data_IF_390911920476
#
_entry.id   IF_390911920476
#
_cell.length_a   1.000
_cell.length_b   1.000
_cell.length_c   1.000
_cell.angle_alpha   90.00
_cell.angle_beta   90.00
_cell.angle_gamma   90.00
#
_symmetry.space_group_name_H-M   'P 1'
#
loop_
_entity.id
_entity.type
_entity.pdbx_description
1 polymer ?
#
# COMPACT_ATOMS: atom_id res chain seq x y z
N UNK A 1 -10.39 -2.70 -16.64
CA UNK A 1 -9.31 -3.05 -17.58
C UNK A 1 -8.34 -3.73 -16.41
N UNK A 2 -7.42 -4.16 -16.77
CA UNK A 2 -6.40 -5.16 -15.68
C UNK A 2 -4.80 -4.63 -16.09
N UNK A 3 -4.04 -4.39 -15.01
CA UNK A 3 -2.76 -3.90 -15.21
C UNK A 3 -1.93 -5.43 -14.24
N UNK A 4 -0.88 -5.90 -14.60
CA UNK A 4 -0.05 -6.83 -14.66
C UNK A 4 1.43 -6.34 -13.84
N UNK A 5 1.64 -6.15 -13.10
CA UNK A 5 3.29 -5.44 -12.61
C UNK A 5 4.05 -6.56 -12.27
N UNK A 6 5.21 -6.60 -12.60
CA UNK A 6 6.46 -7.46 -12.08
C UNK A 6 7.38 -7.05 -11.84
N UNK A 7 8.16 -7.14 -10.69
CA UNK A 7 9.50 -6.63 -10.32
C UNK A 7 10.52 -7.56 -11.50
N UNK A 8 11.27 -6.83 -12.13
CA UNK A 8 12.35 -7.15 -12.54
C UNK A 8 13.22 -7.95 -11.84
N UNK A 9 14.24 -7.06 -11.11
CA UNK A 9 15.22 -7.39 -10.76
C UNK A 9 15.33 -7.39 -9.04
N UNK A 10 14.14 -8.47 -8.34
CA UNK A 10 14.01 -8.54 -7.25
C UNK A 10 15.91 -8.98 -6.56
N UNK A 11 15.61 -8.66 -5.16
CA UNK A 11 16.62 -9.53 -4.49
C UNK A 11 16.15 -10.52 -4.54
N UNK A 12 18.05 -11.19 -4.15
CA UNK A 12 18.37 -12.14 -3.74
C UNK A 12 18.01 -13.37 -2.92
N UNK A 13 16.51 -14.04 -2.37
CA UNK A 13 16.50 -14.80 -1.60
C UNK A 13 15.04 -14.00 -1.34
N UNK A 14 14.54 -12.92 -2.00
CA UNK A 14 12.91 -12.05 -1.44
C UNK A 14 12.04 -13.06 -2.72
N UNK A 15 11.06 -12.70 -2.28
CA UNK A 15 9.65 -13.01 -3.17
C UNK A 15 9.70 -11.91 -4.31
N UNK A 16 9.52 -11.70 -5.30
CA UNK A 16 9.24 -10.75 -6.46
C UNK A 16 7.80 -10.30 -5.94
N UNK A 17 7.68 -8.89 -6.31
CA UNK A 17 6.22 -8.21 -6.06
C UNK A 17 5.81 -8.84 -7.37
N UNK A 18 4.40 -8.99 -7.39
CA UNK A 18 3.76 -9.45 -8.35
C UNK A 18 2.09 -9.03 -7.84
N UNK A 19 2.00 -7.67 -8.82
CA UNK A 19 0.82 -7.01 -8.35
C UNK A 19 -0.51 -7.86 -9.66
N UNK A 20 -1.65 -7.52 -9.49
CA UNK A 20 -2.73 -7.69 -10.45
C UNK A 20 -3.58 -6.67 -10.41
N UNK A 21 -3.83 -5.51 -11.11
CA UNK A 21 -4.82 -4.67 -10.28
C UNK A 21 -5.69 -4.49 -11.39
N UNK A 22 -6.93 -4.79 -10.71
CA UNK A 22 -8.40 -4.22 -11.26
C UNK A 22 -8.77 -2.90 -11.34
N UNK A 23 -9.12 -1.65 -12.36
CA UNK A 23 -9.38 -0.72 -12.26
C UNK A 23 -10.56 -0.19 -13.12
N UNK A 24 -11.64 0.17 -12.84
CA UNK A 24 -12.31 1.43 -13.62
C UNK A 24 -11.24 2.95 -14.21
N UNK A 25 -10.02 2.68 -14.33
CA UNK A 25 -10.01 4.10 -14.94
C UNK A 25 -9.24 3.34 -16.67
N UNK A 26 -9.67 4.12 -17.04
CA UNK A 26 -9.00 4.17 -18.67
C UNK A 26 -7.10 3.58 -18.75
N UNK A 27 -6.87 3.10 -19.22
CA UNK A 27 -5.68 2.47 -19.73
C UNK A 27 -4.99 2.99 -21.27
N UNK A 28 -5.50 3.96 -21.85
CA UNK A 28 -5.12 4.38 -23.53
C UNK A 28 -3.84 4.72 -23.39
N UNK A 29 -2.96 4.50 -22.59
CA UNK A 29 -1.30 4.87 -23.03
C UNK A 29 -0.69 4.25 -21.71
N UNK A 30 0.71 3.82 -21.71
CA UNK A 30 1.46 3.64 -20.84
C UNK A 30 1.70 4.39 -19.60
N UNK A 31 1.55 5.71 -19.54
CA UNK A 31 1.57 6.74 -18.66
C UNK A 31 0.21 6.47 -18.00
N UNK A 32 -0.92 6.19 -18.30
CA UNK A 32 -1.92 6.13 -17.66
C UNK A 32 -1.80 5.16 -16.16
N UNK A 33 -1.45 3.89 -17.32
CA UNK A 33 -1.22 2.84 -16.47
C UNK A 33 -0.14 2.69 -15.35
N UNK A 34 0.79 3.66 -15.39
CA UNK A 34 1.68 4.09 -14.12
C UNK A 34 1.24 4.82 -13.16
N UNK A 35 0.25 5.42 -13.84
CA UNK A 35 -0.32 6.31 -12.83
C UNK A 35 -1.34 5.77 -11.34
N UNK A 36 -1.91 4.36 -12.49
CA UNK A 36 -2.68 3.79 -11.56
C UNK A 36 -1.95 2.97 -10.34
N UNK A 37 -1.07 2.30 -11.25
CA UNK A 37 0.30 1.72 -10.26
C UNK A 37 0.80 3.12 -9.06
N UNK A 38 1.13 4.22 -9.46
CA UNK A 38 1.81 5.02 -8.51
C UNK A 38 0.68 5.53 -7.61
N UNK A 39 -0.92 4.77 -7.89
CA UNK A 39 -1.55 5.03 -6.78
C UNK A 39 -1.81 4.04 -5.83
N UNK A 40 -1.92 2.82 -6.34
CA UNK A 40 -1.85 1.90 -5.99
C UNK A 40 -0.49 1.71 -4.58
N UNK A 41 0.40 1.77 -5.17
CA UNK A 41 1.26 2.13 -4.41
C UNK A 41 1.25 2.97 -3.11
N UNK A 42 0.70 3.99 -2.99
CA UNK A 42 0.07 4.94 -1.80
C UNK A 42 -0.83 4.07 -0.65
N UNK A 43 -1.48 2.87 -1.51
CA UNK A 43 -2.27 1.65 -0.68
C UNK A 43 -1.89 1.84 0.87
N UNK A 44 -0.64 1.46 1.33
CA UNK A 44 0.55 1.32 2.24
C UNK A 44 -0.21 2.64 3.27
N UNK A 45 -0.22 3.83 2.82
CA UNK A 45 -0.53 5.07 3.52
C UNK A 45 -1.42 5.18 4.97
N UNK A 46 -2.49 4.35 3.90
CA UNK A 46 -3.81 4.04 5.17
C UNK A 46 -3.33 3.42 6.34
N UNK A 47 -1.92 2.02 6.24
CA UNK A 47 -1.96 1.08 7.14
C UNK A 47 -0.63 1.61 8.15
N UNK A 48 -0.26 3.13 7.98
CA UNK A 48 0.47 4.33 8.93
C UNK A 48 -0.22 4.88 9.52
N UNK A 49 -1.40 5.22 8.81
CA UNK A 49 -2.41 6.06 9.64
C UNK A 49 -3.14 5.09 10.89
N UNK A 50 -3.34 4.13 10.68
CA UNK A 50 -4.01 3.22 11.94
C UNK A 50 -3.10 3.02 12.74
N UNK A 51 -1.59 2.60 12.33
CA UNK A 51 -0.59 1.96 13.54
C UNK A 51 -0.36 3.06 14.40
N UNK A 52 -0.58 4.13 13.70
CA UNK A 52 -0.33 5.90 15.06
C UNK A 52 -1.42 5.52 15.73
N UNK A 53 -2.73 5.80 14.85
CA UNK A 53 -4.13 6.14 15.79
C UNK A 53 -3.92 4.74 17.06
N UNK A 54 -3.99 3.50 16.69
CA UNK A 54 -3.88 2.64 17.76
C UNK A 54 -2.61 2.51 18.61
N UNK A 55 -1.49 2.84 18.61
CA UNK A 55 -0.45 3.55 19.30
C UNK A 55 -1.14 4.94 20.25
N UNK A 56 -1.32 5.72 19.53
CA UNK A 56 -2.08 6.77 20.74
C UNK A 56 -3.37 6.29 21.56
N UNK A 57 -4.39 5.36 20.94
CA UNK A 57 -5.34 4.33 21.61
C UNK A 57 -4.71 3.77 22.51
N UNK A 58 -3.43 2.91 22.87
CA UNK A 58 -2.88 1.93 23.43
C UNK A 58 -2.39 2.83 24.78
N UNK A 59 -2.00 3.66 24.33
CA UNK A 59 -1.55 5.40 25.61
C UNK A 59 -2.22 5.82 26.49
N UNK A 60 -2.79 5.97 25.79
CA UNK A 60 -4.38 6.34 26.75
C UNK A 60 -4.99 5.49 27.70
N UNK A 61 -5.42 4.66 27.49
CA UNK A 61 -5.46 3.29 28.01
C UNK A 61 -5.03 2.74 28.87
N UNK A 62 -3.27 3.10 29.10
CA UNK A 62 -2.47 2.42 29.93
C UNK A 62 -2.43 3.32 31.07
N UNK A 63 -2.24 5.25 31.15
CA UNK A 63 -2.57 6.15 31.97
C UNK A 63 -3.60 6.23 32.43
N UNK A 64 -4.47 5.64 31.78
CA UNK A 64 -5.98 5.52 32.82
C UNK A 64 -6.28 4.62 33.84
N UNK A 65 -5.45 3.48 33.60
CA UNK A 65 -5.42 2.30 34.37
C UNK A 65 -4.36 2.43 35.35
N UNK A 66 -3.31 3.53 35.50
CA UNK A 66 -2.32 3.45 36.20
C UNK A 66 -2.67 4.51 37.07
N UNK A 67 -3.77 5.16 37.49
CA UNK A 67 -4.07 6.12 38.14
C UNK A 67 -5.82 5.76 38.57
#
# INVERSE_FOLDING_TARGET
>A
MAIDVREADAPVGDTPVHWRLLTTHDLADPAKARQVIDWYRRRWTIEQLFRTTDIAHRRLQHHAQAA
#
